data_IF_583856183710
#
_entry.id   IF_583856183710
#
_cell.length_a   1.000
_cell.length_b   1.000
_cell.length_c   1.000
_cell.angle_alpha   90.00
_cell.angle_beta   90.00
_cell.angle_gamma   90.00
#
_symmetry.space_group_name_H-M   'P 1'
#
loop_
_entity.id
_entity.type
_entity.pdbx_description
1 polymer ?
#
# COMPACT_ATOMS: atom_id res chain seq x y z
N UNK A 1 -49.72 -1.93 -9.79
CA UNK A 1 -51.21 -1.39 -10.89
C UNK A 1 -51.17 -0.28 -11.26
N UNK A 2 -51.17 -0.16 -12.26
CA UNK A 2 -51.73 1.72 -13.02
C UNK A 2 -50.49 2.30 -13.72
N UNK A 3 -49.64 1.57 -14.93
CA UNK A 3 -49.36 2.14 -16.04
C UNK A 3 -50.67 3.76 -16.54
N UNK A 4 -49.56 4.65 -16.94
CA UNK A 4 -51.01 5.37 -18.23
C UNK A 4 -49.88 5.92 -18.73
N UNK A 5 -50.02 5.23 -20.10
CA UNK A 5 -49.85 5.47 -21.46
C UNK A 5 -50.72 6.70 -22.14
N UNK A 6 -49.96 7.66 -22.72
CA UNK A 6 -50.90 8.40 -24.71
C UNK A 6 -49.95 9.55 -24.72
N UNK A 7 -49.63 9.83 -25.05
CA UNK A 7 -49.73 9.06 -26.81
C UNK A 7 -49.52 9.54 -28.00
N UNK A 8 -48.89 9.01 -29.22
CA UNK A 8 -47.76 9.43 -30.50
C UNK A 8 -48.41 10.70 -31.26
N UNK A 9 -47.57 11.97 -31.61
CA UNK A 9 -47.50 12.64 -32.59
C UNK A 9 -46.49 11.79 -33.68
N UNK A 10 -46.29 11.24 -34.85
CA UNK A 10 -45.63 10.61 -35.64
C UNK A 10 -45.45 11.96 -36.97
N UNK A 11 -44.39 12.29 -36.79
CA UNK A 11 -43.87 12.15 -38.56
C UNK A 11 -42.44 13.01 -38.84
N UNK A 12 -41.33 12.11 -39.51
CA UNK A 12 -40.62 12.27 -40.33
C UNK A 12 -38.99 12.32 -39.61
N UNK A 13 -38.52 11.55 -39.10
CA UNK A 13 -36.88 11.59 -39.96
C UNK A 13 -35.85 12.68 -40.09
N UNK A 14 -34.61 12.91 -39.85
CA UNK A 14 -33.71 11.56 -39.86
C UNK A 14 -32.88 11.75 -38.30
N UNK A 15 -32.43 10.52 -37.80
CA UNK A 15 -31.61 10.10 -37.20
C UNK A 15 -30.55 10.71 -36.82
N UNK A 16 -30.10 11.06 -35.61
CA UNK A 16 -28.99 11.37 -35.31
C UNK A 16 -28.53 9.99 -34.32
N UNK A 17 -27.90 9.29 -34.90
CA UNK A 17 -26.58 8.63 -34.57
C UNK A 17 -25.82 8.50 -32.61
N UNK A 18 -27.21 8.99 -32.18
CA UNK A 18 -26.10 9.24 -30.69
C UNK A 18 -26.15 7.89 -29.58
N UNK A 19 -25.14 6.99 -30.79
CA UNK A 19 -24.66 5.96 -29.60
C UNK A 19 -23.66 6.93 -28.90
N UNK A 20 -24.93 7.11 -27.73
CA UNK A 20 -24.29 7.55 -26.33
C UNK A 20 -22.48 7.42 -26.17
N UNK A 21 -21.57 8.02 -26.11
CA UNK A 21 -19.98 7.74 -26.27
C UNK A 21 -19.96 6.94 -24.65
N UNK A 22 -19.86 5.85 -25.08
CA UNK A 22 -19.39 4.73 -23.97
C UNK A 22 -18.38 5.59 -23.30
N UNK A 23 -18.57 6.36 -21.84
CA UNK A 23 -17.50 6.42 -21.12
C UNK A 23 -16.62 5.53 -20.61
N UNK A 24 -16.02 4.82 -21.48
CA UNK A 24 -14.88 3.57 -21.13
C UNK A 24 -14.42 4.35 -19.73
N UNK A 25 -14.28 3.68 -18.80
CA UNK A 25 -14.12 3.78 -17.55
C UNK A 25 -12.32 3.39 -17.61
N UNK A 26 -11.65 4.14 -18.81
CA UNK A 26 -10.36 4.70 -19.28
C UNK A 26 -9.40 5.43 -18.85
N UNK A 27 -10.16 6.00 -17.79
CA UNK A 27 -8.95 6.86 -17.02
C UNK A 27 -7.94 6.29 -16.48
N UNK A 28 -6.64 6.84 -16.80
CA UNK A 28 -5.70 6.35 -15.73
C UNK A 28 -5.89 6.60 -14.17
N UNK A 29 -5.58 5.55 -13.86
CA UNK A 29 -5.98 5.50 -12.08
C UNK A 29 -4.53 5.39 -11.30
N UNK A 30 -4.10 6.56 -11.00
CA UNK A 30 -3.15 6.28 -10.12
C UNK A 30 -3.40 6.63 -8.57
N UNK A 31 -2.15 5.81 -8.11
CA UNK A 31 -2.32 5.45 -6.56
C UNK A 31 -0.97 6.46 -5.86
N UNK A 32 -1.68 6.67 -5.01
CA UNK A 32 -0.70 7.77 -4.15
C UNK A 32 0.28 6.71 -2.83
N UNK A 33 1.61 6.36 -3.18
CA UNK A 33 2.26 5.87 -2.55
C UNK A 33 3.11 7.17 -1.53
N UNK A 34 3.29 7.20 -0.67
CA UNK A 34 3.92 8.32 0.20
C UNK A 34 4.97 7.45 0.19
N UNK A 35 6.29 8.21 0.72
CA UNK A 35 8.27 8.21 0.87
C UNK A 35 8.08 6.85 1.27
N UNK A 36 8.97 6.29 0.51
CA UNK A 36 9.46 4.84 1.90
C UNK A 36 10.36 5.14 2.55
N UNK A 37 10.40 4.34 3.64
CA UNK A 37 11.42 4.12 4.98
C UNK A 37 12.14 3.41 4.68
N UNK A 38 13.72 3.76 4.62
CA UNK A 38 14.53 2.72 4.90
C UNK A 38 15.01 2.18 6.24
N UNK A 39 15.82 0.89 6.54
CA UNK A 39 16.35 1.09 8.13
C UNK A 39 17.78 1.47 7.78
N UNK A 40 18.30 1.38 8.95
CA UNK A 40 19.87 1.79 8.82
C UNK A 40 20.49 0.73 9.49
N UNK A 41 21.80 0.30 9.59
CA UNK A 41 22.46 -0.87 9.51
C UNK A 41 22.60 -0.33 11.69
N UNK A 42 22.05 -1.29 12.04
CA UNK A 42 22.23 -1.58 13.24
C UNK A 42 23.45 -2.75 13.72
N UNK A 43 23.96 -3.20 15.01
CA UNK A 43 24.72 -4.34 15.25
C UNK A 43 24.01 -4.80 16.30
N UNK A 44 22.89 -5.34 15.80
CA UNK A 44 22.68 -6.72 16.80
C UNK A 44 23.23 -7.65 17.04
N UNK A 45 24.03 -8.21 17.11
CA UNK A 45 25.40 -9.40 17.43
C UNK A 45 25.71 -8.53 18.49
N UNK A 46 26.35 -7.52 18.32
CA UNK A 46 26.81 -6.72 19.94
C UNK A 46 25.98 -6.28 20.94
N UNK A 47 24.48 -5.74 20.34
CA UNK A 47 24.05 -5.28 21.31
C UNK A 47 23.04 -6.31 22.09
N UNK A 48 22.31 -7.81 21.20
CA UNK A 48 21.84 -9.31 21.70
C UNK A 48 23.13 -9.64 22.83
N UNK A 49 24.21 -9.45 22.75
CA UNK A 49 25.43 -10.74 23.70
C UNK A 49 25.26 -10.58 25.01
N UNK A 50 25.00 -12.14 25.34
CA UNK A 50 24.55 -12.49 26.74
C UNK A 50 22.95 -12.40 26.47
N UNK A 51 21.92 -12.14 26.51
CA UNK A 51 20.92 -11.96 26.02
C UNK A 51 19.88 -12.90 25.03
N UNK A 52 20.66 -13.14 24.10
CA UNK A 52 20.20 -14.74 23.09
C UNK A 52 21.25 -15.70 23.04
N UNK A 53 20.91 -16.49 22.41
CA UNK A 53 21.88 -17.81 21.93
C UNK A 53 22.48 -16.56 20.80
N UNK A 54 23.64 -17.06 20.44
CA UNK A 54 24.84 -16.84 19.05
C UNK A 54 23.86 -16.70 17.75
N UNK A 55 23.78 -17.98 17.66
CA UNK A 55 22.94 -18.28 16.59
C UNK A 55 21.20 -17.45 16.27
N UNK A 56 20.40 -16.98 16.80
CA UNK A 56 19.50 -16.14 17.08
C UNK A 56 20.34 -14.65 17.06
N UNK A 57 21.24 -13.95 17.29
CA UNK A 57 21.43 -13.17 17.60
C UNK A 57 22.09 -13.12 15.80
N UNK A 58 22.76 -13.62 15.59
CA UNK A 58 23.16 -14.22 14.44
C UNK A 58 22.30 -14.39 12.34
N UNK A 59 21.44 -14.66 13.27
CA UNK A 59 20.09 -14.80 12.23
C UNK A 59 19.54 -13.60 11.97
N UNK A 60 19.16 -13.00 13.68
CA UNK A 60 18.37 -11.49 13.63
C UNK A 60 19.41 -10.57 12.40
N UNK A 61 20.41 -10.36 12.89
CA UNK A 61 21.38 -9.62 12.13
C UNK A 61 21.61 -9.84 10.47
N UNK A 62 21.55 -11.28 9.93
CA UNK A 62 21.55 -11.55 9.17
C UNK A 62 20.42 -11.26 8.05
N UNK A 63 18.63 -11.55 8.59
CA UNK A 63 17.74 -11.31 8.06
C UNK A 63 17.45 -9.46 7.95
N UNK A 64 17.90 -8.66 9.33
CA UNK A 64 17.79 -7.35 9.39
C UNK A 64 18.78 -6.57 8.14
N UNK A 65 19.94 -7.26 7.89
CA UNK A 65 21.28 -6.92 7.00
C UNK A 65 20.22 -7.51 5.47
N UNK A 66 19.57 -8.04 5.15
CA UNK A 66 19.37 -8.96 3.89
C UNK A 66 18.17 -7.42 3.47
N UNK A 67 17.33 -7.07 4.46
CA UNK A 67 16.38 -5.98 4.14
C UNK A 67 16.88 -4.44 4.00
N UNK A 68 17.90 -4.41 4.69
CA UNK A 68 18.78 -2.91 4.36
C UNK A 68 19.09 -3.48 2.99
N UNK A 69 20.58 -4.49 2.43
CA UNK A 69 20.78 -4.34 1.32
C UNK A 69 19.55 -4.65 0.42
N UNK A 70 18.79 -4.88 0.48
CA UNK A 70 16.91 -4.95 -0.52
C UNK A 70 16.73 -3.21 -0.63
N UNK A 71 16.73 -2.67 0.63
CA UNK A 71 16.01 -1.44 0.50
C UNK A 71 17.39 -0.24 -0.21
N UNK A 72 18.45 -0.91 -0.29
CA UNK A 72 19.22 0.14 -0.87
C UNK A 72 19.44 0.06 -2.46
N UNK A 73 18.94 -1.24 -3.13
CA UNK A 73 18.91 -1.42 -4.31
C UNK A 73 17.60 -0.77 -4.69
N UNK A 74 16.64 -0.86 -4.10
CA UNK A 74 15.40 -0.01 -4.66
C UNK A 74 15.40 1.03 -4.42
N UNK A 75 16.32 1.49 -3.71
CA UNK A 75 16.38 3.26 -3.81
C UNK A 75 17.04 3.89 -5.05
N UNK A 76 18.24 3.07 -5.17
CA UNK A 76 19.05 3.02 -6.69
C UNK A 76 17.93 3.40 -7.98
N UNK A 77 17.27 2.71 -7.90
CA UNK A 77 16.57 2.59 -9.10
C UNK A 77 15.38 3.67 -9.19
N UNK A 78 15.29 4.42 -8.18
CA UNK A 78 14.47 5.75 -8.06
C UNK A 78 15.14 6.90 -8.58
N UNK A 79 16.02 7.51 -8.16
CA UNK A 79 17.32 8.06 -7.99
C UNK A 79 17.70 8.08 -9.57
N UNK A 80 17.63 7.46 -10.77
CA UNK A 80 17.85 6.87 -12.00
C UNK A 80 17.09 7.44 -13.25
N UNK A 81 16.44 8.99 -13.06
CA UNK A 81 15.20 9.20 -13.40
C UNK A 81 15.88 10.07 -14.73
N UNK A 82 17.76 10.11 -14.79
CA UNK A 82 17.93 10.45 -16.28
C UNK A 82 19.31 9.13 -16.64
N UNK A 83 18.23 8.73 -17.84
CA UNK A 83 19.19 7.81 -18.69
C UNK A 83 19.22 5.89 -18.00
N UNK A 84 18.20 5.34 -18.54
CA UNK A 84 18.35 4.88 -20.35
C UNK A 84 16.65 4.11 -20.28
N UNK A 85 17.25 3.92 -21.66
CA UNK A 85 16.11 2.68 -22.67
C UNK A 85 15.95 0.89 -21.27
N UNK A 86 15.02 0.33 -21.82
CA UNK A 86 15.14 -1.14 -21.58
C UNK A 86 15.96 -1.55 -20.50
N UNK A 87 15.06 -1.71 -19.02
CA UNK A 87 15.02 -2.38 -18.05
C UNK A 87 14.21 -3.18 -17.44
N UNK A 88 14.11 -4.29 -16.95
CA UNK A 88 12.63 -4.74 -16.31
C UNK A 88 13.09 -4.58 -15.01
N UNK A 89 12.49 -3.82 -14.22
CA UNK A 89 12.60 -3.56 -12.80
C UNK A 89 11.63 -4.31 -11.93
N UNK A 90 11.57 -5.25 -12.02
CA UNK A 90 10.42 -6.11 -11.03
C UNK A 90 11.58 -7.29 -10.10
N UNK A 91 12.92 -7.30 -10.24
CA UNK A 91 13.29 -8.27 -9.46
C UNK A 91 13.43 -7.57 -8.06
N UNK A 92 14.05 -6.05 -7.77
CA UNK A 92 14.39 -5.54 -7.11
C UNK A 92 13.41 -5.33 -5.50
N UNK A 93 12.19 -4.82 -6.20
CA UNK A 93 10.98 -5.00 -5.09
C UNK A 93 10.47 -6.34 -4.66
N UNK A 94 10.50 -7.01 -5.54
CA UNK A 94 10.10 -8.80 -4.91
C UNK A 94 11.03 -9.01 -3.90
N UNK A 95 12.60 -8.91 -3.90
CA UNK A 95 13.27 -9.37 -2.97
C UNK A 95 13.16 -8.66 -1.50
N UNK A 96 13.03 -7.32 -1.88
CA UNK A 96 12.60 -6.81 -0.59
C UNK A 96 11.10 -7.10 0.34
N UNK A 97 10.11 -7.31 -0.26
CA UNK A 97 9.48 -7.84 0.45
C UNK A 97 9.60 -9.19 0.84
N UNK A 98 10.30 -10.16 0.21
CA UNK A 98 10.46 -11.49 0.69
C UNK A 98 11.38 -11.64 1.61
N UNK A 99 12.38 -10.36 1.92
CA UNK A 99 13.18 -9.90 3.29
C UNK A 99 12.32 -9.60 4.04
N UNK A 100 11.50 -8.47 3.74
CA UNK A 100 10.71 -8.53 5.27
C UNK A 100 10.16 -9.34 6.11
N UNK A 101 8.99 -10.34 4.67
CA UNK A 101 8.76 -11.16 5.48
C UNK A 101 9.04 -12.16 5.72
N UNK A 102 10.24 -12.69 5.45
CA UNK A 102 11.43 -13.39 6.30
C UNK A 102 11.41 -12.73 7.65
N UNK A 103 11.74 -11.56 7.79
CA UNK A 103 12.52 -11.00 9.10
C UNK A 103 10.90 -10.87 10.04
N UNK A 104 9.76 -11.18 9.63
CA UNK A 104 8.58 -10.38 10.24
C UNK A 104 8.49 -11.38 11.59
N UNK A 105 8.23 -12.45 11.48
CA UNK A 105 8.15 -14.00 12.26
C UNK A 105 9.27 -13.82 13.32
N UNK A 106 10.30 -12.83 13.10
CA UNK A 106 11.26 -13.25 14.38
C UNK A 106 10.79 -12.10 15.35
N UNK A 107 11.06 -10.64 15.10
CA UNK A 107 10.08 -9.62 15.29
C UNK A 107 9.00 -9.86 15.93
N UNK A 108 7.93 -10.62 15.33
CA UNK A 108 6.59 -11.08 16.42
C UNK A 108 6.89 -12.34 17.22
N UNK A 109 8.28 -12.90 17.34
CA UNK A 109 8.13 -13.62 18.19
C UNK A 109 9.35 -13.24 19.46
N UNK A 110 9.88 -11.41 19.32
CA UNK A 110 10.08 -10.80 19.86
C UNK A 110 9.44 -9.92 20.90
N UNK A 111 8.08 -9.82 20.56
CA UNK A 111 7.27 -9.17 21.12
C UNK A 111 6.12 -9.56 21.74
N UNK A 112 6.20 -11.02 21.49
CA UNK A 112 5.56 -12.16 22.34
C UNK A 112 6.15 -12.73 23.28
N UNK A 113 7.41 -13.18 22.99
CA UNK A 113 8.23 -12.94 24.04
C UNK A 113 8.34 -12.41 25.38
N UNK A 114 7.94 -10.98 25.18
CA UNK A 114 7.71 -10.00 26.54
C UNK A 114 9.21 -9.03 26.38
N UNK A 115 8.84 -7.86 26.61
CA UNK A 115 9.89 -6.86 27.16
C UNK A 115 11.16 -7.24 27.26
N UNK A 116 11.40 -8.22 27.89
CA UNK A 116 12.86 -8.64 28.60
C UNK A 116 13.57 -8.61 27.37
N UNK A 117 13.82 -9.16 26.55
CA UNK A 117 14.31 -9.34 25.34
C UNK A 117 15.03 -7.81 24.10
N UNK A 118 14.10 -7.54 24.60
CA UNK A 118 14.09 -6.21 23.89
C UNK A 118 14.56 -4.57 24.17
N UNK A 119 14.49 -4.63 25.80
CA UNK A 119 15.06 -3.80 26.36
C UNK A 119 16.48 -3.11 26.33
N UNK A 120 16.19 -1.86 24.99
CA UNK A 120 17.97 -1.75 24.96
C UNK A 120 17.86 -1.28 23.24
N UNK A 121 17.38 -2.03 22.50
CA UNK A 121 17.80 -1.96 21.18
C UNK A 121 17.33 -0.95 20.45
N UNK A 122 17.57 -0.02 20.16
CA UNK A 122 17.63 1.33 19.38
C UNK A 122 17.77 0.97 17.65
N UNK A 123 16.16 0.87 17.12
CA UNK A 123 15.76 0.73 15.45
C UNK A 123 16.03 2.02 15.13
N UNK A 124 17.26 2.24 14.26
CA UNK A 124 17.15 3.79 13.23
C UNK A 124 16.40 3.49 12.06
N UNK A 125 15.68 4.07 11.80
CA UNK A 125 14.77 4.33 10.53
C UNK A 125 14.97 5.93 9.59
N UNK A 126 15.33 5.86 8.25
CA UNK A 126 15.19 7.29 7.67
C UNK A 126 14.19 7.09 6.79
N UNK A 127 12.97 8.54 6.70
CA UNK A 127 12.15 8.65 5.33
C UNK A 127 12.89 9.24 4.60
N UNK A 128 13.14 8.37 3.26
CA UNK A 128 13.68 8.52 1.38
C UNK A 128 13.25 9.62 1.56
N UNK A 129 11.94 10.13 1.36
CA UNK A 129 11.66 11.56 1.05
C UNK A 129 11.95 12.64 1.87
N UNK A 130 12.60 12.62 3.03
CA UNK A 130 12.56 13.58 4.35
C UNK A 130 13.71 13.17 4.90
N UNK A 131 15.23 13.16 4.89
CA UNK A 131 16.43 12.59 5.27
C UNK A 131 16.14 13.32 7.08
N UNK A 132 15.74 14.87 6.85
CA UNK A 132 15.73 15.17 8.57
C UNK A 132 14.33 14.31 9.29
N UNK A 133 13.32 13.54 8.77
CA UNK A 133 12.61 12.56 9.54
C UNK A 133 13.20 11.23 9.95
N UNK A 134 15.03 11.07 10.25
CA UNK A 134 15.03 10.35 10.71
C UNK A 134 14.29 9.81 12.20
N UNK A 135 14.41 8.64 12.48
CA UNK A 135 14.22 8.28 13.83
C UNK A 135 14.66 7.35 14.30
N UNK A 136 14.66 6.77 15.76
CA UNK A 136 15.34 5.94 16.39
C UNK A 136 14.63 6.03 16.92
N UNK A 137 13.95 4.84 17.73
CA UNK A 137 13.54 4.29 18.90
C UNK A 137 13.70 2.85 19.26
N UNK A 138 13.94 2.81 20.75
CA UNK A 138 14.13 1.69 21.50
C UNK A 138 12.98 0.70 21.49
N UNK A 139 12.46 0.36 20.47
CA UNK A 139 11.13 -0.95 20.92
C UNK A 139 11.24 -1.76 19.44
N UNK A 140 11.17 -3.01 19.92
CA UNK A 140 10.59 -3.78 18.61
C UNK A 140 9.00 -3.83 18.30
N UNK A 141 8.55 -3.12 18.95
CA UNK A 141 7.08 -2.56 18.20
C UNK A 141 6.72 -1.29 17.13
N UNK A 142 8.03 -0.78 17.51
CA UNK A 142 8.10 0.50 16.28
C UNK A 142 9.11 -0.35 14.93
N UNK A 143 9.70 -1.23 15.66
CA UNK A 143 10.43 -1.55 14.14
C UNK A 143 9.14 -2.77 13.30
N UNK A 144 8.48 -3.28 14.19
CA UNK A 144 7.73 -4.29 13.29
C UNK A 144 6.42 -3.30 12.57
N UNK A 145 6.14 -2.17 13.27
CA UNK A 145 5.42 -1.00 12.71
C UNK A 145 5.77 -0.54 11.64
N UNK A 146 7.39 -0.55 11.28
CA UNK A 146 8.01 0.19 10.30
C UNK A 146 8.26 -0.80 9.69
N UNK A 147 8.39 -2.24 9.63
CA UNK A 147 8.27 -3.19 8.31
C UNK A 147 6.54 -3.43 7.98
N UNK A 148 5.55 -3.29 8.53
CA UNK A 148 4.37 -3.77 8.04
C UNK A 148 3.73 -2.29 6.95
N UNK A 149 4.09 -0.83 7.89
CA UNK A 149 4.31 0.23 7.06
C UNK A 149 4.80 0.26 5.31
N UNK A 150 6.25 -0.64 5.44
CA UNK A 150 7.12 -0.61 4.53
C UNK A 150 6.37 -1.88 3.78
N UNK A 151 5.81 -2.81 3.92
CA UNK A 151 5.16 -4.03 3.00
C UNK A 151 4.33 -3.68 2.79
N UNK A 152 3.39 -2.46 3.10
CA UNK A 152 1.77 -2.01 3.22
C UNK A 152 2.30 -1.08 1.56
N UNK A 153 3.33 -0.30 1.91
CA UNK A 153 3.26 0.87 1.27
C UNK A 153 4.14 0.13 -0.30
N UNK A 154 5.17 -0.53 -0.46
CA UNK A 154 5.74 -1.84 -1.45
C UNK A 154 4.20 -2.33 -2.35
N UNK A 155 3.13 -3.05 -1.69
CA UNK A 155 2.20 -3.48 -2.22
C UNK A 155 1.36 -2.49 -3.40
N UNK A 156 0.91 -1.30 -2.36
CA UNK A 156 0.85 -0.17 -3.02
C UNK A 156 1.40 0.13 -4.59
N UNK A 157 2.57 0.52 -4.22
CA UNK A 157 3.65 0.56 -5.31
C UNK A 157 3.61 0.22 -6.47
N UNK A 158 3.48 -1.59 -5.88
CA UNK A 158 3.09 -2.96 -7.31
C UNK A 158 1.98 -2.27 -7.85
N UNK A 159 0.91 -2.25 -6.92
CA UNK A 159 -0.52 -1.83 -7.80
C UNK A 159 -0.25 -1.20 -8.58
N UNK A 160 0.35 0.19 -7.96
CA UNK A 160 0.40 1.57 -9.15
C UNK A 160 1.32 1.03 -10.49
N UNK A 161 2.15 -0.12 -10.35
CA UNK A 161 2.71 -0.11 -11.84
C UNK A 161 1.62 -0.86 -12.70
N UNK A 162 1.06 -1.97 -11.91
CA UNK A 162 -0.03 -2.44 -12.79
C UNK A 162 -1.28 -1.59 -13.35
N UNK A 163 -1.51 -0.46 -12.75
CA UNK A 163 -2.31 0.55 -13.40
C UNK A 163 -2.02 2.09 -14.11
N UNK A 164 -0.51 1.96 -14.09
CA UNK A 164 0.03 3.57 -14.82
C UNK A 164 0.41 2.58 -16.09
N UNK A 165 -0.56 3.17 -17.14
CA UNK A 165 0.07 2.77 -18.52
C UNK A 165 1.72 2.77 -18.49
N UNK A 166 2.37 2.66 -19.99
CA UNK A 166 3.36 2.10 -19.74
C UNK A 166 3.91 3.21 -21.47
N UNK A 167 4.55 4.30 -21.48
CA UNK A 167 4.71 5.15 -22.70
C UNK A 167 4.89 3.82 -23.75
N UNK A 168 4.32 3.88 -25.45
CA UNK A 168 4.01 3.07 -26.06
C UNK A 168 5.35 2.87 -26.78
N UNK A 169 6.16 1.54 -26.71
CA UNK A 169 7.09 1.45 -27.47
C UNK A 169 6.55 0.72 -28.94
N UNK A 170 6.61 1.64 -29.73
CA UNK A 170 6.24 1.71 -31.09
C UNK A 170 4.84 1.43 -31.78
N UNK A 171 3.89 2.18 -31.23
CA UNK A 171 2.75 2.12 -31.93
C UNK A 171 1.22 1.52 -31.21
N UNK A 172 1.28 1.04 -30.06
CA UNK A 172 0.40 0.22 -28.98
C UNK A 172 -0.29 1.31 -28.30
N UNK A 173 -1.34 1.59 -28.20
CA UNK A 173 -2.12 1.98 -27.15
C UNK A 173 -1.69 1.02 -25.63
N UNK A 174 -0.75 1.62 -24.53
CA UNK A 174 -0.66 1.18 -23.47
C UNK A 174 -2.01 1.24 -22.56
N UNK A 175 -2.86 0.32 -23.00
CA UNK A 175 -4.21 0.44 -21.96
C UNK A 175 -4.51 -0.47 -20.74
N UNK A 176 -4.09 0.11 -19.73
CA UNK A 176 -4.52 -1.07 -18.69
C UNK A 176 -5.53 -1.90 -18.76
N UNK A 177 -5.02 -3.85 -18.72
CA UNK A 177 -5.63 -4.68 -18.77
C UNK A 177 -6.89 -5.08 -17.86
N UNK A 178 -7.90 -5.46 -17.95
CA UNK A 178 -8.76 -6.24 -16.83
C UNK A 178 -8.45 -7.12 -16.19
N UNK A 179 -6.62 -7.42 -16.77
CA UNK A 179 -5.72 -8.76 -15.77
C UNK A 179 -4.75 -7.96 -14.88
N UNK A 180 -4.24 -7.06 -15.25
CA UNK A 180 -3.13 -5.96 -14.61
C UNK A 180 -4.66 -5.41 -13.37
N UNK A 181 -5.71 -4.67 -14.14
CA UNK A 181 -6.97 -4.53 -12.80
C UNK A 181 -6.77 -5.61 -11.48
N UNK A 182 -7.25 -6.72 -11.90
CA UNK A 182 -7.41 -7.77 -10.86
C UNK A 182 -6.07 -8.08 -10.35
N UNK A 183 -4.88 -7.85 -10.48
CA UNK A 183 -3.87 -8.34 -9.96
C UNK A 183 -3.52 -6.81 -8.94
N UNK A 184 -3.65 -5.87 -9.37
CA UNK A 184 -3.98 -4.66 -8.48
C UNK A 184 -4.93 -4.26 -7.79
N UNK A 185 -6.18 -5.05 -7.58
CA UNK A 185 -7.28 -5.57 -6.47
C UNK A 185 -6.84 -6.62 -5.58
N UNK A 186 -5.77 -6.99 -5.93
CA UNK A 186 -5.25 -8.71 -4.73
C UNK A 186 -4.05 -7.34 -4.15
N UNK A 187 -3.31 -6.34 -4.72
CA UNK A 187 -2.49 -5.77 -4.02
C UNK A 187 -3.01 -4.85 -2.82
N UNK A 188 -3.90 -4.30 -3.44
CA UNK A 188 -4.42 -3.74 -2.43
C UNK A 188 -5.36 -4.12 -1.77
N UNK A 189 -5.68 -4.97 -1.06
CA UNK A 189 -6.10 -6.16 -0.42
C UNK A 189 -5.03 -6.77 0.90
N UNK A 190 -3.65 -6.79 -0.14
CA UNK A 190 -2.47 -7.13 0.55
C UNK A 190 -1.99 -5.59 1.41
N UNK A 191 -1.95 -4.82 0.83
CA UNK A 191 -1.83 -3.40 1.75
C UNK A 191 -2.62 -3.00 3.22
N UNK A 192 -3.75 -3.10 2.44
CA UNK A 192 -4.80 -3.18 3.57
C UNK A 192 -4.26 -3.97 4.76
N UNK A 193 -3.92 -5.50 4.50
CA UNK A 193 -3.93 -6.06 5.72
C UNK A 193 -2.40 -6.41 6.13
N UNK A 194 -1.68 -5.72 5.92
CA UNK A 194 -0.65 -4.94 6.50
C UNK A 194 -0.93 -3.66 7.57
N UNK A 195 -1.97 -3.39 6.71
CA UNK A 195 -2.16 -1.89 7.81
C UNK A 195 -3.04 -1.79 8.95
N UNK A 196 -3.80 -3.42 8.35
CA UNK A 196 -4.87 -3.71 9.67
C UNK A 196 -3.98 -4.46 10.66
N UNK A 197 -3.16 -5.26 10.13
CA UNK A 197 -2.13 -5.63 11.38
C UNK A 197 -1.55 -4.88 12.23
N UNK A 198 -0.99 -4.07 11.64
CA UNK A 198 -0.25 -2.71 12.66
C UNK A 198 -1.39 -2.13 13.74
N UNK A 199 -2.83 -1.68 13.02
CA UNK A 199 -3.94 -1.27 13.94
C UNK A 199 -4.41 -2.08 14.92
N UNK A 200 -4.63 -3.43 14.65
CA UNK A 200 -5.47 -4.66 15.13
C UNK A 200 -4.13 -4.76 16.53
N UNK A 201 -3.23 -6.00 15.74
CA UNK A 201 -2.39 -6.43 16.65
C UNK A 201 -1.34 -5.77 17.07
N UNK A 202 -0.74 -4.90 16.75
CA UNK A 202 0.70 -4.43 17.19
C UNK A 202 0.25 -2.92 18.04
N UNK A 203 -0.11 -1.88 17.25
CA UNK A 203 -0.50 -0.63 18.19
C UNK A 203 -1.27 -0.62 19.70
N UNK A 204 -2.40 -1.72 19.74
CA UNK A 204 -3.28 -1.71 20.85
C UNK A 204 -1.90 -1.87 21.85
N UNK A 205 -1.11 -2.85 21.48
CA UNK A 205 0.07 -3.64 22.47
C UNK A 205 1.33 -2.73 22.54
N UNK A 206 1.37 -1.46 22.02
CA UNK A 206 2.78 -0.84 21.94
C UNK A 206 2.55 0.09 23.45
N UNK A 207 3.27 0.11 24.20
CA UNK A 207 3.78 1.26 25.49
C UNK A 207 2.76 2.14 24.91
N UNK A 208 2.74 2.98 25.84
CA UNK A 208 1.77 4.38 25.33
C UNK A 208 2.95 5.93 25.40
N UNK A 209 4.35 5.32 26.43
CA UNK A 209 5.53 5.90 26.21
C UNK A 209 5.86 6.07 24.93
N UNK A 210 6.19 5.05 23.93
CA UNK A 210 6.47 4.52 22.58
C UNK A 210 5.51 5.10 21.70
N UNK A 211 4.28 4.84 21.85
CA UNK A 211 3.36 5.42 20.82
C UNK A 211 3.50 6.81 20.90
N UNK A 212 3.53 7.63 22.06
CA UNK A 212 3.91 8.96 21.98
C UNK A 212 5.19 9.60 21.53
N UNK A 213 6.38 8.59 20.91
CA UNK A 213 7.21 8.98 20.04
C UNK A 213 7.30 8.67 18.81
N UNK A 214 6.22 8.03 18.32
CA UNK A 214 6.18 7.46 17.16
C UNK A 214 6.17 8.37 15.88
N UNK A 215 6.95 8.27 14.58
CA UNK A 215 7.04 9.14 13.68
C UNK A 215 5.63 9.35 13.01
N UNK A 216 4.91 10.41 12.29
CA UNK A 216 3.86 11.20 11.70
C UNK A 216 3.25 10.35 10.70
N UNK A 217 3.79 8.86 10.31
CA UNK A 217 3.48 8.24 9.19
C UNK A 217 3.48 6.75 9.94
N UNK A 218 3.78 6.48 10.94
CA UNK A 218 3.52 5.45 12.21
C UNK A 218 2.48 5.53 12.90
N UNK A 219 1.75 6.65 13.43
CA UNK A 219 0.64 6.80 14.20
C UNK A 219 -0.85 6.00 13.80
N UNK A 220 -0.96 5.80 14.29
CA UNK A 220 -2.75 4.83 13.88
C UNK A 220 -3.53 5.92 12.90
N UNK A 221 -3.46 7.28 12.98
CA UNK A 221 -4.40 7.91 12.19
C UNK A 221 -4.05 7.50 10.59
N UNK A 222 -2.42 7.58 10.62
CA UNK A 222 -1.86 6.89 9.02
C UNK A 222 -2.08 5.98 8.56
N UNK A 223 -2.00 4.66 9.49
CA UNK A 223 -2.48 3.57 9.17
C UNK A 223 -3.84 3.35 8.96
N UNK A 224 -4.84 4.04 9.38
CA UNK A 224 -6.51 4.25 9.03
C UNK A 224 -6.14 4.82 7.60
N UNK A 225 -5.75 5.73 7.43
CA UNK A 225 -5.95 6.65 6.11
C UNK A 225 -5.45 5.66 4.84
N UNK A 226 -4.52 4.60 5.36
CA UNK A 226 -3.64 4.05 3.71
C UNK A 226 -4.52 2.65 3.75
N UNK A 227 -5.21 2.15 5.13
CA UNK A 227 -6.26 0.95 4.99
C UNK A 227 -6.87 1.30 4.08
N UNK A 228 -7.69 2.13 4.57
CA UNK A 228 -9.00 2.71 3.73
C UNK A 228 -9.03 2.82 2.65
N UNK A 229 -7.54 3.63 2.19
CA UNK A 229 -6.67 4.38 0.77
C UNK A 229 -6.89 2.99 -0.16
N UNK A 230 -6.06 2.16 0.57
CA UNK A 230 -6.18 0.50 -0.33
C UNK A 230 -7.16 -0.17 -0.75
N UNK A 231 -8.17 0.15 0.10
CA UNK A 231 -9.81 -0.92 0.22
C UNK A 231 -10.71 0.43 -0.87
N UNK A 232 -10.61 1.31 -0.76
CA UNK A 232 -11.09 2.52 -1.71
C UNK A 232 -10.87 2.29 -3.15
N UNK A 233 -9.43 2.20 -3.50
CA UNK A 233 -9.18 2.03 -4.67
C UNK A 233 -9.07 0.63 -5.23
N UNK A 234 -8.99 0.10 -4.04
CA UNK A 234 -10.18 -2.30 -4.55
C UNK A 234 -11.45 -1.65 -4.55
N UNK A 235 -12.13 -0.87 -3.79
CA UNK A 235 -13.48 -0.96 -4.48
C UNK A 235 -13.61 -0.75 -5.90
N UNK A 236 -13.15 0.74 -5.66
CA UNK A 236 -13.02 1.36 -7.01
C UNK A 236 -13.08 0.79 -7.99
N UNK A 237 -11.95 -0.28 -8.36
CA UNK A 237 -11.88 -0.79 -9.43
C UNK A 237 -13.00 -2.46 -9.82
N UNK A 238 -13.21 -2.50 -8.53
CA UNK A 238 -14.51 -3.29 -8.78
C UNK A 238 -15.64 -3.24 -9.08
N UNK A 239 -16.21 -1.56 -8.77
CA UNK A 239 -17.05 -1.16 -9.20
C UNK A 239 -16.96 -1.04 -10.79
N UNK A 240 -15.99 -0.51 -11.43
CA UNK A 240 -15.70 -0.28 -12.60
C UNK A 240 -16.26 -2.01 -13.62
N UNK A 241 -15.69 -2.63 -12.54
CA UNK A 241 -16.16 -4.07 -13.26
C UNK A 241 -17.43 -4.65 -13.94
N UNK A 242 -17.67 -3.94 -12.26
CA UNK A 242 -19.59 -4.51 -12.45
C UNK A 242 -20.66 -3.67 -13.43
N UNK A 243 -19.84 -2.27 -13.73
CA UNK A 243 -20.40 -1.13 -14.58
C UNK A 243 -20.70 -1.58 -15.63
N UNK A 244 -19.02 -2.35 -16.26
CA UNK A 244 -18.70 -3.00 -17.64
C UNK A 244 -19.30 -4.34 -18.14
N UNK A 245 -20.00 -4.57 -16.74
CA UNK A 245 -20.54 -5.93 -16.67
C UNK A 245 -22.12 -6.18 -16.95
N UNK A 246 -22.46 -6.79 -17.83
CA UNK A 246 -24.08 -6.55 -18.13
C UNK A 246 -24.66 -7.30 -17.39
N UNK A 247 -24.27 -8.42 -16.84
CA UNK A 247 -24.65 -9.32 -15.80
C UNK A 247 -24.44 -9.00 -14.55
N UNK A 248 -24.36 -7.95 -13.76
CA UNK A 248 -24.10 -7.30 -12.78
C UNK A 248 -25.51 -6.39 -12.48
N UNK A 249 -25.89 -6.70 -11.44
CA UNK A 249 -27.58 -6.24 -11.01
C UNK A 249 -27.49 -4.62 -11.09
N UNK A 250 -28.33 -4.18 -10.71
CA UNK A 250 -28.05 -2.62 -10.53
C UNK A 250 -28.00 -2.68 -9.01
N UNK A 251 -28.46 -3.95 -7.97
CA UNK A 251 -28.29 -3.50 -6.87
C UNK A 251 -26.45 -4.34 -6.24
N UNK A 252 -26.11 -4.44 -7.16
CA UNK A 252 -24.49 -4.87 -7.28
C UNK A 252 -23.86 -3.86 -7.59
N UNK A 253 -24.22 -2.88 -8.40
CA UNK A 253 -23.05 -1.65 -8.73
C UNK A 253 -23.33 -0.61 -7.78
N UNK A 254 -25.15 -0.57 -7.18
CA UNK A 254 -25.04 0.33 -6.27
C UNK A 254 -24.66 0.44 -5.07
N UNK A 255 -24.49 -1.02 -4.20
CA UNK A 255 -23.85 -1.67 -3.32
C UNK A 255 -22.17 -1.34 -3.04
N UNK A 256 -21.42 -1.17 -4.58
CA UNK A 256 -20.17 -1.20 -4.40
C UNK A 256 -20.15 0.21 -4.21
N UNK A 257 -20.69 0.84 -5.18
CA UNK A 257 -20.66 2.73 -4.80
C UNK A 257 -20.89 3.28 -3.53
N UNK A 258 -22.16 2.46 -3.14
CA UNK A 258 -21.90 3.08 -1.83
C UNK A 258 -20.75 2.25 -0.95
N UNK A 259 -20.71 1.12 -0.80
CA UNK A 259 -19.03 1.10 -0.25
C UNK A 259 -17.75 2.05 -0.62
N UNK A 260 -17.96 2.31 -1.30
CA UNK A 260 -16.71 3.16 -2.22
C UNK A 260 -17.16 4.42 -2.02
N UNK A 261 -17.57 5.12 -1.47
CA UNK A 261 -18.50 6.83 -0.87
C UNK A 261 -18.27 6.34 0.62
N UNK A 262 -18.52 5.25 1.26
CA UNK A 262 -17.97 5.33 2.62
C UNK A 262 -16.75 5.16 3.03
N UNK A 263 -15.96 4.39 2.28
CA UNK A 263 -15.01 4.14 2.60
C UNK A 263 -13.74 5.28 2.36
N UNK A 264 -14.02 6.06 1.38
CA UNK A 264 -13.33 7.41 0.91
C UNK A 264 -13.93 8.54 2.15
N UNK A 265 -15.06 8.64 2.63
CA UNK A 265 -15.57 9.39 3.64
C UNK A 265 -14.60 9.56 5.02
N UNK A 266 -14.33 8.20 4.75
CA UNK A 266 -13.48 7.92 6.02
C UNK A 266 -11.79 8.61 6.07
N UNK A 267 -11.48 8.13 4.91
CA UNK A 267 -10.53 8.78 4.36
C UNK A 267 -10.24 10.72 4.53
N UNK A 268 -11.04 10.98 4.60
CA UNK A 268 -11.39 12.60 4.32
C UNK A 268 -11.51 12.65 6.09
N UNK A 269 -11.95 12.23 6.78
CA UNK A 269 -12.21 12.43 7.74
C UNK A 269 -10.79 12.64 8.64
N UNK A 270 -10.20 11.42 8.41
CA UNK A 270 -8.83 10.96 9.01
C UNK A 270 -7.67 12.00 8.29
N UNK A 271 -7.54 12.68 7.20
CA UNK A 271 -6.83 13.76 6.95
C UNK A 271 -6.84 15.09 7.18
N UNK A 272 -5.84 15.50 8.16
CA UNK A 272 -5.63 16.70 8.96
C UNK A 272 -6.26 17.63 7.50
N UNK A 273 -7.40 18.20 7.49
CA UNK A 273 -7.51 19.58 6.98
C UNK A 273 -6.29 20.29 6.05
N UNK A 274 -5.88 19.66 5.06
CA UNK A 274 -5.06 20.59 4.48
C UNK A 274 -5.45 22.33 4.36
N UNK A 275 -4.83 23.04 5.21
CA UNK A 275 -4.89 24.38 5.05
C UNK A 275 -4.18 24.82 3.86
N UNK A 276 -5.00 25.09 2.61
CA UNK A 276 -5.00 25.86 1.45
C UNK A 276 -5.99 26.56 1.23
#
# INVERSE_FOLDING_TARGET
>A
MGCIISSEAIEDAPSPTSTSARSTVGGEVYVFVPGLRSPKFVDLKELLQGSVSTDLASRLQLLRSQVLIACGKNSSASKSRRRRLHQQDTPTANDLEKALVNYLPILLGFVTGGEKLSSGIVFDWINVEDEKKETALGSVYYEVLSVLHLLGLLALQEANTFLTPRPPAEGYSSKVTGESKRNAIELFLKAASFFECALRAVLPNTPDDIKAKLPADLIEAMFRAMENQALGQGVELQLGFAVDNLKASLAVKRRLACEHVKVWDEVRVLSPESGY
#
